data_IF_195118594260
#
_entry.id   IF_195118594260
#
_cell.length_a   1.000
_cell.length_b   1.000
_cell.length_c   1.000
_cell.angle_alpha   90.00
_cell.angle_beta   90.00
_cell.angle_gamma   90.00
#
_symmetry.space_group_name_H-M   'P 1'
#
loop_
_entity.id
_entity.type
_entity.pdbx_description
1 polymer ?
#
# COMPACT_ATOMS: atom_id res chain seq x y z
N UNK A 1 22.51 14.11 -20.46
CA UNK A 1 21.78 13.05 -21.10
C UNK A 1 20.02 13.18 -20.27
N UNK A 2 19.39 12.86 -21.18
CA UNK A 2 17.69 13.26 -20.32
C UNK A 2 17.64 11.39 -19.66
N UNK A 3 17.67 11.81 -18.59
CA UNK A 3 16.95 10.60 -17.97
C UNK A 3 16.44 9.79 -18.63
N UNK A 4 16.74 8.23 -18.36
CA UNK A 4 15.62 7.57 -19.49
C UNK A 4 14.42 6.63 -18.45
N UNK A 5 13.77 6.65 -19.11
CA UNK A 5 11.87 6.28 -18.07
C UNK A 5 12.54 4.62 -17.60
N UNK A 6 12.32 5.25 -16.45
CA UNK A 6 12.17 3.48 -15.68
C UNK A 6 11.24 2.58 -16.72
N UNK A 7 11.53 1.34 -15.94
CA UNK A 7 11.09 0.29 -16.81
C UNK A 7 10.24 -0.36 -15.80
N UNK A 8 8.37 -0.50 -16.69
CA UNK A 8 7.84 -0.73 -15.71
C UNK A 8 7.25 -2.40 -16.43
N UNK A 9 6.85 -3.02 -15.31
CA UNK A 9 6.26 -4.27 -16.13
C UNK A 9 5.21 -4.65 -15.34
N UNK A 10 3.73 -4.26 -15.47
CA UNK A 10 2.89 -4.78 -15.09
C UNK A 10 2.33 -5.80 -14.60
N UNK A 11 1.25 -6.26 -13.15
CA UNK A 11 1.43 -6.52 -11.91
C UNK A 11 0.36 -7.37 -12.01
N UNK A 12 0.23 -8.36 -12.57
CA UNK A 12 -1.23 -9.09 -12.89
C UNK A 12 -1.10 -10.32 -11.46
N UNK A 13 -2.09 -9.53 -11.04
CA UNK A 13 -2.67 -10.46 -9.68
C UNK A 13 -4.01 -11.46 -9.51
N UNK A 14 -3.86 -12.58 -9.87
CA UNK A 14 -5.23 -13.19 -9.47
C UNK A 14 -6.23 -12.81 -8.63
N UNK A 15 -7.84 -12.50 -8.80
CA UNK A 15 -8.46 -12.56 -8.06
C UNK A 15 -8.85 -10.78 -7.51
N UNK A 16 -7.77 -9.53 -8.11
CA UNK A 16 -7.67 -8.24 -7.94
C UNK A 16 -8.92 -7.91 -8.63
N UNK A 17 -9.73 -7.27 -7.50
CA UNK A 17 -10.34 -6.07 -7.73
C UNK A 17 -10.34 -5.03 -8.82
N UNK A 18 -11.65 -5.18 -9.64
CA UNK A 18 -10.75 -3.96 -11.09
C UNK A 18 -11.07 -2.53 -10.82
N UNK A 19 -11.64 -2.14 -9.43
CA UNK A 19 -11.78 -1.34 -8.54
C UNK A 19 -10.42 -0.67 -7.96
N UNK A 20 -9.49 -1.59 -7.63
CA UNK A 20 -8.17 -1.21 -7.32
C UNK A 20 -7.32 -0.49 -8.49
N UNK A 21 -6.51 0.04 -8.06
CA UNK A 21 -5.29 0.67 -8.87
C UNK A 21 -4.44 -0.65 -9.77
N UNK A 22 -4.37 -0.24 -11.11
CA UNK A 22 -3.37 -1.01 -11.90
C UNK A 22 -1.82 -1.06 -10.78
N UNK A 23 -1.07 -2.00 -10.58
CA UNK A 23 -0.09 -2.43 -10.41
C UNK A 23 1.24 -2.56 -11.51
N UNK A 24 2.25 -2.31 -10.91
CA UNK A 24 3.43 -2.13 -12.23
C UNK A 24 4.64 -2.77 -10.69
N UNK A 25 5.49 -3.65 -11.12
CA UNK A 25 6.57 -3.49 -10.67
C UNK A 25 7.83 -2.83 -11.61
N UNK A 26 8.62 -2.66 -10.70
CA UNK A 26 9.53 -1.02 -11.39
C UNK A 26 11.04 -1.72 -11.62
N UNK A 27 11.76 -1.60 -12.51
CA UNK A 27 12.89 -2.07 -12.77
C UNK A 27 13.54 -1.03 -12.42
N UNK A 28 14.72 -1.01 -11.59
CA UNK A 28 15.39 0.33 -10.97
C UNK A 28 15.16 1.38 -10.72
N UNK A 29 14.02 1.30 -10.11
CA UNK A 29 13.40 2.93 -9.21
C UNK A 29 14.46 3.39 -8.68
N UNK A 30 14.31 5.00 -9.32
CA UNK A 30 15.93 5.92 -8.95
C UNK A 30 15.60 6.08 -7.90
N UNK A 31 14.42 6.34 -6.70
CA UNK A 31 13.96 6.35 -5.22
C UNK A 31 14.05 5.05 -4.58
N UNK A 32 14.61 4.08 -5.54
CA UNK A 32 15.05 2.57 -4.32
C UNK A 32 16.20 3.13 -3.58
N UNK A 33 16.39 2.77 -2.36
CA UNK A 33 17.72 2.77 -1.57
C UNK A 33 18.31 2.02 -2.02
N UNK A 34 19.51 2.29 -2.54
CA UNK A 34 20.84 1.28 -3.09
C UNK A 34 21.17 0.44 -2.02
N UNK A 35 21.11 0.67 -0.75
CA UNK A 35 21.94 -0.05 0.73
C UNK A 35 20.79 -0.89 1.44
N UNK A 36 19.36 -0.82 0.41
CA UNK A 36 18.58 -2.00 1.11
C UNK A 36 18.49 -2.67 -0.66
N UNK A 37 19.56 -3.73 -0.28
CA UNK A 37 19.51 -4.68 -1.92
C UNK A 37 18.51 -5.75 -1.80
N UNK A 38 17.44 -5.40 -0.91
CA UNK A 38 16.61 -7.13 -0.78
C UNK A 38 14.71 -6.45 -1.57
N UNK A 39 14.38 -5.59 -1.75
CA UNK A 39 12.88 -5.60 -2.08
C UNK A 39 13.11 -5.06 -3.72
N UNK A 40 11.78 -5.27 -3.60
CA UNK A 40 10.72 -5.14 -4.86
C UNK A 40 10.57 -3.39 -5.25
N UNK A 41 10.51 -2.40 -5.76
CA UNK A 41 9.77 -1.30 -6.39
C UNK A 41 8.50 -2.05 -7.26
N UNK A 42 7.52 -1.26 -6.37
CA UNK A 42 6.25 -1.75 -7.08
C UNK A 42 5.91 0.04 -7.08
N UNK A 43 5.24 0.12 -8.10
CA UNK A 43 4.51 1.70 -8.72
C UNK A 43 2.55 1.26 -8.93
N UNK A 44 1.92 2.56 -8.60
CA UNK A 44 0.51 2.52 -8.95
C UNK A 44 0.18 4.26 -9.69
N UNK A 45 -0.14 4.46 -10.72
CA UNK A 45 -0.56 6.13 -11.17
C UNK A 45 -2.26 6.56 -10.25
N UNK A 46 -1.81 7.43 -9.80
CA UNK A 46 -3.37 8.45 -9.42
C UNK A 46 -3.67 8.97 -10.25
N UNK A 47 -4.89 9.41 -10.98
CA UNK A 47 -5.51 10.31 -11.01
C UNK A 47 -5.84 11.62 -9.65
N UNK A 48 -4.80 12.75 -10.01
CA UNK A 48 -4.98 13.49 -8.79
C UNK A 48 -6.14 14.94 -8.79
N UNK A 49 -6.58 14.71 -10.38
CA UNK A 49 -8.04 15.87 -10.64
C UNK A 49 -8.93 15.50 -9.91
N UNK A 50 -9.72 16.47 -9.82
CA UNK A 50 -11.05 16.28 -9.46
C UNK A 50 -12.28 15.18 -9.87
N UNK A 51 -12.03 14.93 -10.81
CA UNK A 51 -12.62 13.59 -11.32
C UNK A 51 -11.87 12.46 -10.46
N UNK A 52 -10.97 12.49 -10.65
CA UNK A 52 -10.03 11.27 -10.28
C UNK A 52 -9.99 10.90 -9.09
N UNK A 53 -10.16 12.02 -8.67
CA UNK A 53 -10.49 11.94 -6.15
C UNK A 53 -11.98 11.02 -6.31
N UNK A 54 -12.98 11.82 -7.05
CA UNK A 54 -14.23 11.56 -6.71
C UNK A 54 -14.41 9.90 -7.20
N UNK A 55 -13.67 9.78 -8.61
CA UNK A 55 -13.88 8.22 -8.77
C UNK A 55 -13.43 7.42 -8.25
N UNK A 56 -12.37 7.71 -7.39
CA UNK A 56 -11.26 6.95 -6.44
C UNK A 56 -11.74 7.05 -5.01
N UNK A 57 -13.19 7.75 -4.79
CA UNK A 57 -13.58 7.36 -3.35
C UNK A 57 -14.81 6.77 -3.79
N UNK A 58 -15.57 6.66 -4.80
CA UNK A 58 -16.50 5.93 -4.81
C UNK A 58 -16.18 4.54 -5.53
N UNK A 59 -15.09 4.36 -6.47
CA UNK A 59 -14.40 2.86 -6.56
C UNK A 59 -13.90 2.02 -4.92
N UNK A 60 -13.66 3.34 -3.91
CA UNK A 60 -13.52 2.90 -2.34
C UNK A 60 -14.70 2.23 -1.60
N UNK A 61 -16.00 2.88 -2.21
CA UNK A 61 -17.06 2.02 -1.12
C UNK A 61 -17.54 0.48 -2.18
N UNK A 62 -16.64 0.40 -3.04
CA UNK A 62 -17.36 -0.55 -3.98
C UNK A 62 -16.49 -2.11 -3.66
N UNK A 63 -15.16 -1.59 -2.91
CA UNK A 63 -13.87 -2.07 -2.78
C UNK A 63 -14.69 -3.17 -1.78
N UNK A 64 -14.66 -5.14 -1.73
CA UNK A 64 -14.91 -5.67 -0.42
C UNK A 64 -13.61 -5.99 0.04
N UNK A 65 -13.61 -6.18 1.34
CA UNK A 65 -12.54 -6.28 1.59
C UNK A 65 -13.15 -7.50 2.39
N UNK A 66 -11.96 -8.77 2.17
CA UNK A 66 -12.54 -10.21 3.27
C UNK A 66 -12.64 -9.86 5.14
N UNK A 67 -13.54 -10.07 5.33
CA UNK A 67 -13.51 -9.33 7.19
C UNK A 67 -12.70 -11.05 8.02
N UNK A 68 -12.61 -11.91 7.71
CA UNK A 68 -11.70 -13.04 7.97
C UNK A 68 -10.14 -12.16 8.64
N UNK A 69 -9.45 -11.53 8.08
CA UNK A 69 -8.40 -11.12 8.14
C UNK A 69 -7.18 -12.24 7.53
N UNK A 70 -7.88 -13.55 7.21
CA UNK A 70 -6.80 -14.59 6.51
C UNK A 70 -5.81 -14.21 5.16
N UNK A 71 -4.45 -14.31 5.55
CA UNK A 71 -3.20 -13.91 4.52
C UNK A 71 -3.93 -14.83 3.31
N UNK A 72 -4.36 -15.91 3.50
CA UNK A 72 -4.69 -16.44 2.14
C UNK A 72 -5.89 -15.51 1.79
N UNK A 73 -6.91 -15.60 2.25
CA UNK A 73 -8.08 -14.70 1.30
C UNK A 73 -7.73 -13.64 1.00
N UNK A 74 -6.91 -12.85 1.79
CA UNK A 74 -6.05 -11.31 1.28
C UNK A 74 -5.58 -12.00 -0.20
N UNK A 75 -4.52 -12.68 -0.20
CA UNK A 75 -3.89 -13.24 -1.92
C UNK A 75 -4.82 -13.37 -2.63
N UNK A 76 -6.22 -14.61 -2.09
CA UNK A 76 -6.97 -14.38 -3.18
C UNK A 76 -7.92 -13.28 -3.66
N UNK A 77 -8.45 -12.68 -2.78
CA UNK A 77 -8.19 -11.09 -3.49
C UNK A 77 -7.81 -10.32 -4.26
N UNK A 78 -6.58 -10.68 -4.95
CA UNK A 78 -5.39 -10.04 -5.34
C UNK A 78 -4.87 -8.66 -4.96
N UNK A 79 -5.11 -9.32 -3.52
CA UNK A 79 -3.91 -8.41 -2.54
C UNK A 79 -2.11 -7.90 -2.58
N UNK A 80 -1.95 -7.66 -2.61
CA UNK A 80 -0.15 -7.23 -2.58
C UNK A 80 0.34 -7.49 -2.39
N UNK A 81 1.06 -8.89 -1.86
CA UNK A 81 1.96 -9.12 -0.59
C UNK A 81 3.40 -8.93 -0.69
N UNK A 82 3.51 -7.93 0.36
CA UNK A 82 4.89 -7.03 0.74
C UNK A 82 5.84 -8.51 1.44
N UNK A 83 6.78 -8.16 1.12
CA UNK A 83 8.21 -8.80 1.35
C UNK A 83 8.81 -7.80 2.28
N UNK A 84 9.98 -8.05 2.88
CA UNK A 84 10.72 -6.99 4.12
C UNK A 84 11.76 -6.34 2.54
N UNK A 85 11.88 -5.22 2.76
CA UNK A 85 12.83 -4.22 1.65
C UNK A 85 11.38 -4.00 0.76
N UNK A 86 10.62 -4.21 0.26
CA UNK A 86 9.90 -4.02 -1.00
C UNK A 86 9.22 -2.64 -0.60
N UNK A 87 8.53 -1.88 -1.65
CA UNK A 87 8.58 -0.91 -1.46
C UNK A 87 7.50 -0.24 -2.42
N UNK A 88 6.33 0.17 -2.00
CA UNK A 88 5.17 0.75 -3.05
C UNK A 88 5.10 2.29 -2.80
N UNK A 89 5.38 2.66 -4.53
CA UNK A 89 5.57 4.35 -4.77
C UNK A 89 3.76 4.69 -5.90
N UNK A 90 3.58 5.65 -5.68
CA UNK A 90 2.92 6.41 -6.28
C UNK A 90 3.48 7.79 -7.56
N UNK A 91 3.09 7.47 -8.53
CA UNK A 91 2.92 8.62 -9.56
C UNK A 91 1.72 9.21 -9.76
N UNK A 92 1.65 10.48 -10.12
CA UNK A 92 0.29 11.23 -10.85
C UNK A 92 0.73 10.69 -12.32
N UNK A 93 -0.89 10.89 -12.77
CA UNK A 93 -0.84 10.76 -14.14
C UNK A 93 -0.43 12.08 -15.07
N UNK A 94 0.75 11.90 -16.27
CA UNK A 94 1.10 12.94 -16.37
C UNK A 94 2.55 13.48 -15.83
N UNK A 95 2.95 13.23 -14.78
CA UNK A 95 4.04 13.08 -14.26
C UNK A 95 5.20 12.40 -14.67
N UNK A 96 6.65 13.22 -14.34
CA UNK A 96 7.40 12.63 -14.76
C UNK A 96 8.06 10.92 -14.88
N UNK A 97 8.10 10.66 -16.14
CA UNK A 97 8.58 8.86 -16.54
C UNK A 97 9.65 9.00 -15.93
N UNK A 98 10.93 9.82 -15.45
CA UNK A 98 11.78 9.05 -14.74
C UNK A 98 11.93 8.09 -13.25
N UNK A 99 10.25 8.98 -12.99
CA UNK A 99 10.06 8.26 -11.76
C UNK A 99 10.64 9.20 -10.20
N UNK A 100 11.52 10.23 -10.81
CA UNK A 100 12.40 10.90 -9.38
C UNK A 100 10.90 11.73 -8.80
N UNK A 101 10.03 12.28 -8.92
CA UNK A 101 8.65 12.70 -8.83
C UNK A 101 8.01 11.69 -7.73
N UNK A 102 8.22 10.24 -7.82
CA UNK A 102 7.03 9.44 -7.44
C UNK A 102 7.44 9.65 -5.55
N UNK A 103 6.13 9.47 -4.88
CA UNK A 103 5.80 9.38 -3.53
C UNK A 103 5.98 8.11 -3.14
N UNK A 104 7.00 7.81 -2.37
CA UNK A 104 6.74 6.54 -1.46
C UNK A 104 5.43 6.79 -0.23
N UNK A 105 4.83 5.56 -0.57
CA UNK A 105 3.59 5.45 0.37
C UNK A 105 4.19 4.21 1.67
N UNK A 106 4.67 3.36 0.64
CA UNK A 106 4.76 2.43 1.95
C UNK A 106 6.63 1.99 1.91
N UNK A 107 7.15 1.83 2.46
CA UNK A 107 8.47 0.41 3.14
C UNK A 107 7.76 -0.38 3.95
N UNK A 108 7.92 -1.73 3.53
CA UNK A 108 7.46 -2.61 4.24
C UNK A 108 9.22 -3.08 5.08
N UNK A 109 8.91 -3.04 6.16
CA UNK A 109 9.99 -3.59 7.21
C UNK A 109 9.82 -5.05 7.97
N UNK A 110 10.52 -6.21 7.62
CA UNK A 110 10.22 -6.93 8.20
C UNK A 110 10.49 -7.10 9.56
N UNK A 111 10.47 -8.03 10.61
CA UNK A 111 10.96 -8.08 12.14
C UNK A 111 12.44 -8.26 12.23
N UNK A 112 13.10 -8.56 11.06
CA UNK A 112 14.65 -8.81 10.93
C UNK A 112 15.28 -6.93 11.39
N UNK A 113 14.57 -5.93 10.92
CA UNK A 113 15.08 -4.63 11.07
C UNK A 113 14.97 -4.09 12.39
N UNK A 114 14.27 -4.91 13.36
CA UNK A 114 14.10 -4.41 14.70
C UNK A 114 14.50 -4.83 15.67
N UNK A 115 15.17 -4.58 16.65
CA UNK A 115 15.55 -5.20 17.94
C UNK A 115 14.34 -6.11 18.69
N UNK A 116 14.75 -6.79 19.59
CA UNK A 116 13.92 -7.54 20.33
C UNK A 116 12.64 -6.41 21.12
N UNK A 117 13.63 -5.43 21.74
CA UNK A 117 12.87 -4.43 22.47
C UNK A 117 11.94 -3.35 22.01
N UNK A 118 12.36 -3.43 20.47
CA UNK A 118 11.38 -2.22 20.00
C UNK A 118 10.20 -3.12 18.86
N UNK A 119 10.06 -4.45 18.53
CA UNK A 119 9.31 -5.10 18.41
C UNK A 119 8.28 -5.00 19.54
N UNK A 120 8.54 -5.65 21.48
CA UNK A 120 8.26 -5.88 22.10
C UNK A 120 6.89 -4.53 22.48
N UNK A 121 7.89 -2.78 22.32
CA UNK A 121 7.02 -1.85 22.19
C UNK A 121 5.97 -1.76 20.80
N UNK A 122 6.17 -2.11 20.23
CA UNK A 122 5.53 -1.79 18.67
C UNK A 122 4.55 -3.10 19.00
N UNK A 123 4.34 -3.85 19.61
CA UNK A 123 3.52 -5.30 19.55
C UNK A 123 2.80 -4.55 21.27
N UNK A 124 3.07 -3.41 21.98
CA UNK A 124 2.17 -3.22 23.38
C UNK A 124 1.52 -1.73 22.34
N UNK A 125 2.48 -1.24 21.67
CA UNK A 125 1.12 -0.05 21.39
C UNK A 125 0.30 -0.92 20.48
N UNK A 126 0.52 -1.76 19.20
CA UNK A 126 -0.56 -2.45 18.68
C UNK A 126 -1.42 -3.01 19.83
N UNK A 127 -1.66 -3.25 20.80
CA UNK A 127 -2.41 -3.90 21.77
C UNK A 127 -2.82 -2.48 22.18
N UNK A 128 -2.68 -1.41 22.68
CA UNK A 128 -3.61 -0.58 23.24
C UNK A 128 -4.34 0.48 22.06
N UNK A 129 -3.68 0.46 20.91
CA UNK A 129 -4.70 1.10 20.03
C UNK A 129 -5.86 -0.04 19.11
N UNK A 130 -5.46 -0.92 18.98
CA UNK A 130 -6.95 -2.17 18.69
C UNK A 130 -7.41 -2.43 19.56
N UNK A 131 -7.21 -2.48 20.74
CA UNK A 131 -7.98 -2.76 21.81
C UNK A 131 -7.71 -4.64 21.80
N UNK A 132 -8.44 -4.91 23.35
CA UNK A 132 -8.60 -6.56 22.84
C UNK A 132 -9.10 -7.03 21.63
N UNK A 133 -8.43 -8.20 21.12
CA UNK A 133 -9.06 -8.96 19.89
C UNK A 133 -10.87 -9.40 19.96
N UNK A 134 -10.81 -9.73 21.14
CA UNK A 134 -12.74 -9.95 21.61
C UNK A 134 -13.05 -8.66 21.86
N UNK A 135 -12.42 -7.51 21.77
CA UNK A 135 -13.70 -6.41 21.63
C UNK A 135 -13.57 -5.40 20.23
N UNK A 136 -12.69 -6.20 18.81
CA UNK A 136 -12.93 -5.62 18.12
C UNK A 136 -13.97 -5.70 17.10
N UNK A 137 -14.53 -5.31 16.52
CA UNK A 137 -15.69 -5.53 15.35
C UNK A 137 -15.42 -5.42 13.97
N UNK A 138 -16.37 -5.93 13.32
CA UNK A 138 -16.35 -5.89 12.06
C UNK A 138 -17.19 -4.95 11.00
N UNK A 139 -17.23 -4.18 12.49
CA UNK A 139 -17.95 -2.70 11.35
C UNK A 139 -16.56 -1.73 11.04
N UNK A 140 -16.69 -0.66 9.97
CA UNK A 140 -15.88 0.12 9.77
C UNK A 140 -15.93 1.38 10.60
N UNK A 141 -15.08 1.77 11.48
CA UNK A 141 -15.26 3.11 12.17
C UNK A 141 -16.11 3.75 11.34
N UNK A 142 -16.89 4.24 11.83
CA UNK A 142 -17.86 6.40 11.09
C UNK A 142 -17.61 6.86 12.33
N UNK A 143 -17.50 8.35 11.99
CA UNK A 143 -17.98 9.09 12.00
C UNK A 143 -19.35 10.02 12.53
N UNK A 144 -20.04 9.30 13.92
CA UNK A 144 -21.24 9.79 14.06
C UNK A 144 -21.25 10.78 14.09
N UNK A 145 -22.53 11.21 13.46
CA UNK A 145 -23.03 12.73 13.37
C UNK A 145 -23.04 13.39 14.57
N UNK A 146 -23.08 12.80 15.88
CA UNK A 146 -22.99 13.73 17.01
C UNK A 146 -21.17 13.62 17.87
N UNK A 147 -20.29 12.94 16.92
CA UNK A 147 -19.22 13.02 17.55
C UNK A 147 -19.08 14.27 17.19
N UNK A 148 -18.84 15.32 17.62
CA UNK A 148 -18.50 16.44 16.80
C UNK A 148 -17.31 17.19 16.44
N UNK A 149 -17.13 17.72 15.66
CA UNK A 149 -15.64 18.84 15.42
C UNK A 149 -16.06 19.40 16.14
#
# INVERSE_FOLDING_TARGET
>A
MAPAAVKLTELNLRGRDPHLPTLYKVHNHPLHPLKIRYGTAYLYFIDASPEGRRQAAENFDKIIFDKSGSNEKQREAGLLQLKPGDMLFTRRIGDDPAGLQDHCKCLFLGREFYREEKMQEMLALQQELLCDPNQRTREKPHIDSGSGR
#
